data_IF_874373822179
#
_entry.id   IF_874373822179
#
_cell.length_a   1.000
_cell.length_b   1.000
_cell.length_c   1.000
_cell.angle_alpha   90.00
_cell.angle_beta   90.00
_cell.angle_gamma   90.00
#
_symmetry.space_group_name_H-M   'P 1'
#
loop_
_entity.id
_entity.type
_entity.pdbx_description
1 polymer ?
#
# COMPACT_ATOMS: atom_id res chain seq x y z
N UNK A 1 -9.68 4.46 10.95
CA UNK A 1 -10.12 4.44 9.33
C UNK A 1 -11.04 5.00 9.41
N UNK A 2 -11.98 5.54 10.28
CA UNK A 2 -13.05 6.75 10.09
C UNK A 2 -12.41 8.11 9.94
N UNK A 3 -11.27 8.35 10.44
CA UNK A 3 -10.57 9.38 10.68
C UNK A 3 -9.95 9.71 9.39
N UNK A 4 -9.42 8.86 8.31
CA UNK A 4 -9.07 8.91 7.50
C UNK A 4 -10.06 9.20 5.98
N UNK A 5 -11.33 8.76 6.08
CA UNK A 5 -12.56 9.16 5.41
C UNK A 5 -12.68 10.62 5.49
N UNK A 6 -12.93 10.79 6.82
CA UNK A 6 -13.42 12.37 7.03
C UNK A 6 -12.71 13.40 6.55
N UNK A 7 -11.18 13.22 6.68
CA UNK A 7 -10.54 13.80 6.25
C UNK A 7 -10.03 14.15 4.33
N UNK A 8 -10.21 12.91 3.95
CA UNK A 8 -10.22 12.99 2.20
C UNK A 8 -11.90 13.48 2.30
N UNK A 9 -12.36 13.60 3.08
CA UNK A 9 -14.05 14.06 2.87
C UNK A 9 -14.30 15.55 2.86
N UNK A 10 -13.30 16.10 3.98
CA UNK A 10 -13.26 17.46 3.91
C UNK A 10 -12.51 18.70 2.88
N UNK A 11 -11.94 17.46 1.37
CA UNK A 11 -11.38 18.58 0.54
C UNK A 11 -12.03 20.00 0.35
N UNK A 12 -13.10 19.48 0.72
CA UNK A 12 -13.77 21.06 0.55
C UNK A 12 -13.80 22.35 1.02
N UNK A 13 -14.03 21.67 2.80
CA UNK A 13 -14.39 23.01 3.75
C UNK A 13 -12.71 23.68 4.25
N UNK A 14 -11.77 23.24 4.05
CA UNK A 14 -10.70 24.25 4.55
C UNK A 14 -10.17 24.86 3.17
N UNK A 15 -10.36 25.81 3.71
CA UNK A 15 -9.53 27.51 2.67
C UNK A 15 -8.32 27.13 3.15
N UNK A 16 -7.43 26.57 2.33
CA UNK A 16 -5.83 26.72 2.20
C UNK A 16 -5.23 28.20 2.54
N UNK A 17 -4.34 27.99 3.79
CA UNK A 17 -3.49 29.51 3.21
C UNK A 17 -3.06 30.48 1.78
N UNK A 18 -3.53 29.68 0.72
CA UNK A 18 -3.55 30.39 -0.34
C UNK A 18 -4.94 30.88 -0.54
N UNK A 19 -5.56 31.05 0.08
CA UNK A 19 -7.45 31.38 -0.24
C UNK A 19 -7.91 30.39 -1.60
N UNK A 20 -7.38 28.90 -1.95
CA UNK A 20 -8.10 28.51 -2.69
C UNK A 20 -8.60 27.37 -2.08
N UNK A 21 -9.79 26.66 -2.92
CA UNK A 21 -10.50 25.57 -2.09
C UNK A 21 -9.10 24.42 -2.07
N UNK A 22 -9.47 23.50 -0.94
CA UNK A 22 -8.65 22.16 -0.74
C UNK A 22 -8.31 21.54 -1.80
N UNK A 23 -9.71 20.99 -2.35
CA UNK A 23 -9.80 20.53 -3.67
C UNK A 23 -8.85 20.82 -4.81
N UNK A 24 -8.57 21.93 -5.18
CA UNK A 24 -8.19 22.41 -6.28
C UNK A 24 -6.57 22.56 -5.78
N UNK A 25 -6.19 23.07 -4.28
CA UNK A 25 -4.91 23.04 -3.89
C UNK A 25 -4.41 21.27 -3.87
N UNK A 26 -5.13 20.49 -3.79
CA UNK A 26 -4.76 18.74 -3.49
C UNK A 26 -4.33 18.62 -5.11
N UNK A 27 -4.84 18.84 -6.54
CA UNK A 27 -4.83 18.58 -7.93
C UNK A 27 -3.82 19.81 -8.59
N UNK A 28 -3.98 20.96 -7.65
CA UNK A 28 -2.82 22.12 -8.69
C UNK A 28 -1.92 22.03 -7.79
N UNK A 29 -1.56 22.29 -6.61
CA UNK A 29 -0.46 22.03 -5.66
C UNK A 29 0.72 21.12 -5.30
N UNK A 30 2.00 21.05 -5.69
CA UNK A 30 2.63 20.32 -5.67
C UNK A 30 3.32 20.53 -3.99
N UNK A 31 3.40 19.59 -3.07
CA UNK A 31 3.87 19.51 -2.16
C UNK A 31 2.82 19.62 -0.90
N UNK A 32 1.66 20.36 -1.54
CA UNK A 32 0.53 20.73 -0.72
C UNK A 32 -0.51 19.56 0.18
N UNK A 33 0.25 18.23 0.54
CA UNK A 33 -0.42 17.42 1.44
C UNK A 33 -0.73 17.78 2.67
N UNK A 34 -1.55 17.22 3.26
CA UNK A 34 -1.50 16.97 4.84
C UNK A 34 -1.00 16.45 5.85
N UNK A 35 0.14 15.98 5.19
CA UNK A 35 1.29 14.99 5.48
C UNK A 35 2.40 16.40 6.08
N UNK A 36 2.70 17.28 5.43
CA UNK A 36 3.69 18.26 6.30
C UNK A 36 3.02 19.04 6.85
N UNK A 37 3.72 19.08 8.25
CA UNK A 37 3.22 20.28 8.91
C UNK A 37 2.23 19.98 10.06
N UNK A 38 2.39 18.65 10.77
CA UNK A 38 1.67 18.28 12.19
C UNK A 38 0.47 17.33 12.07
N UNK A 39 0.78 16.17 12.49
CA UNK A 39 0.04 15.23 12.93
C UNK A 39 -1.48 14.87 12.53
N UNK A 40 -1.70 14.94 11.28
CA UNK A 40 -2.48 14.29 9.98
C UNK A 40 -2.29 12.60 9.80
N UNK A 41 -1.06 12.22 9.99
CA UNK A 41 -0.83 11.05 9.52
C UNK A 41 0.23 10.64 10.17
N UNK A 42 0.49 9.35 10.72
CA UNK A 42 1.14 8.71 11.61
C UNK A 42 2.23 7.94 10.35
N UNK A 43 1.32 7.32 9.50
CA UNK A 43 2.14 6.68 8.06
C UNK A 43 1.21 7.00 6.66
N UNK A 44 2.22 6.63 6.07
CA UNK A 44 2.07 7.34 4.83
C UNK A 44 2.74 6.80 3.75
N UNK A 45 2.18 5.96 2.69
CA UNK A 45 3.35 5.50 1.27
C UNK A 45 3.79 6.58 0.64
N UNK A 46 2.68 7.94 0.70
CA UNK A 46 3.07 9.12 0.00
C UNK A 46 4.06 9.93 0.85
N UNK A 47 5.52 10.20 -0.04
CA UNK A 47 6.39 11.19 1.20
C UNK A 47 6.13 12.59 0.40
N UNK A 48 5.90 12.42 -0.86
CA UNK A 48 6.23 14.33 -1.44
C UNK A 48 4.97 14.78 -1.50
N UNK A 49 3.56 13.99 -1.39
CA UNK A 49 2.43 14.93 -1.44
C UNK A 49 2.01 15.15 -2.75
N UNK A 50 2.78 14.65 -3.87
CA UNK A 50 2.96 15.38 -5.31
C UNK A 50 1.86 13.89 -6.16
N UNK A 51 0.83 13.15 -5.86
CA UNK A 51 0.31 12.05 -6.58
C UNK A 51 -0.54 12.16 -7.38
N UNK A 52 -1.41 13.34 -7.00
CA UNK A 52 -2.52 13.76 -7.74
C UNK A 52 -2.77 14.98 -8.23
N UNK A 53 -1.59 15.66 -8.28
CA UNK A 53 -1.33 17.15 -8.96
C UNK A 53 -0.66 16.33 -10.15
N UNK A 54 0.74 15.51 -10.26
CA UNK A 54 1.34 14.88 -11.08
C UNK A 54 0.10 13.90 -12.14
N UNK A 55 -0.88 13.14 -11.21
CA UNK A 55 -1.88 12.45 -12.60
C UNK A 55 -2.91 13.79 -13.11
N UNK A 56 -3.21 15.09 -12.58
CA UNK A 56 -3.81 16.03 -12.95
C UNK A 56 -3.51 16.53 -14.45
N UNK A 57 -1.51 16.74 -13.90
CA UNK A 57 -0.86 17.54 -15.10
C UNK A 57 -0.46 16.86 -15.95
N UNK A 58 -0.52 15.31 -16.17
CA UNK A 58 -0.49 14.26 -17.18
C UNK A 58 -1.38 14.12 -17.72
N UNK A 59 -2.78 14.54 -17.43
CA UNK A 59 -4.12 14.08 -18.01
C UNK A 59 -4.72 15.14 -19.11
N UNK A 60 -4.72 14.65 -20.38
CA UNK A 60 -5.75 15.62 -21.33
C UNK A 60 -6.56 16.66 -20.40
N UNK A 61 -7.63 15.86 -19.67
CA UNK A 61 -8.57 16.42 -18.46
C UNK A 61 -8.79 15.77 -17.49
N UNK A 62 -9.38 16.43 -16.31
CA UNK A 62 -9.46 15.31 -14.89
C UNK A 62 -10.54 15.78 -14.43
N UNK A 63 -11.39 15.48 -14.47
CA UNK A 63 -12.80 15.71 -13.26
C UNK A 63 -12.62 15.46 -11.86
N UNK A 64 -12.56 15.96 -11.02
CA UNK A 64 -13.26 15.77 -9.57
C UNK A 64 -15.16 16.21 -9.34
N UNK A 65 -15.88 15.23 -8.75
CA UNK A 65 -16.86 15.20 -7.94
C UNK A 65 -16.69 14.95 -6.45
N UNK A 66 -17.62 15.90 -5.43
CA UNK A 66 -17.23 15.87 -3.82
C UNK A 66 -18.44 15.63 -3.62
N UNK A 67 -19.18 14.33 -3.27
CA UNK A 67 -20.30 14.45 -2.03
C UNK A 67 -20.12 14.52 -0.98
N UNK A 68 -20.62 16.03 -0.45
CA UNK A 68 -20.99 16.32 0.95
C UNK A 68 -22.06 17.27 1.13
N UNK A 69 -22.68 17.47 2.67
CA UNK A 69 -23.53 17.40 3.28
C UNK A 69 -24.39 18.02 2.24
N UNK A 70 -25.51 16.76 1.23
CA UNK A 70 -26.50 16.84 0.38
C UNK A 70 -26.46 17.39 -1.31
N UNK A 71 -25.16 17.49 -1.48
CA UNK A 71 -24.43 18.78 -2.33
C UNK A 71 -23.51 17.59 -3.12
N UNK A 72 -23.66 17.89 -4.28
CA UNK A 72 -22.65 17.42 -5.56
C UNK A 72 -21.76 18.34 -5.87
N UNK A 73 -20.38 18.71 -5.39
CA UNK A 73 -19.15 19.89 -5.63
C UNK A 73 -18.66 19.29 -7.02
N UNK A 74 -18.32 20.15 -7.76
CA UNK A 74 -18.08 19.89 -9.31
C UNK A 74 -16.33 21.01 -9.50
N UNK A 75 -15.27 20.40 -10.15
CA UNK A 75 -14.04 21.03 -10.48
C UNK A 75 -13.68 20.38 -11.81
N UNK A 76 -12.93 20.79 -12.63
CA UNK A 76 -12.66 20.80 -14.22
C UNK A 76 -11.30 21.06 -14.23
N UNK A 77 -10.09 20.02 -14.89
CA UNK A 77 -9.21 20.13 -15.40
C UNK A 77 -8.97 19.91 -15.90
N UNK A 78 -7.72 21.06 -17.13
CA UNK A 78 -6.85 20.20 -18.02
C UNK A 78 -5.68 20.55 -18.26
N UNK A 79 -4.87 19.16 -18.33
CA UNK A 79 -3.24 19.00 -17.97
C UNK A 79 -2.43 20.15 -16.97
N UNK A 80 -3.49 19.92 -15.68
CA UNK A 80 -2.58 20.26 -14.52
C UNK A 80 -3.75 21.75 -14.27
N UNK A 81 -4.31 22.66 -15.05
CA UNK A 81 -5.10 24.10 -15.11
C UNK A 81 -6.35 23.70 -14.55
N UNK A 82 -6.46 24.55 -13.61
CA UNK A 82 -8.20 24.65 -13.69
C UNK A 82 -9.04 25.24 -14.30
N UNK A 83 -9.75 24.79 -14.82
CA UNK A 83 -10.81 25.05 -15.73
C UNK A 83 -12.17 25.87 -15.42
N UNK A 84 -12.50 25.52 -14.30
CA UNK A 84 -13.51 26.62 -13.71
C UNK A 84 -14.00 26.78 -11.98
N UNK A 85 -14.43 27.30 -11.88
CA UNK A 85 -14.35 27.10 -10.09
C UNK A 85 -15.14 26.20 -9.53
N UNK A 86 -15.16 25.69 -8.26
CA UNK A 86 -15.43 24.70 -7.40
C UNK A 86 -16.93 25.22 -7.66
N UNK A 87 -17.88 24.30 -8.01
CA UNK A 87 -19.25 24.66 -7.99
C UNK A 87 -20.27 23.72 -7.86
N UNK A 88 -21.73 23.76 -7.18
CA UNK A 88 -22.78 22.57 -6.65
C UNK A 88 -23.47 22.49 -7.92
N UNK A 89 -23.13 21.31 -8.52
CA UNK A 89 -23.52 20.88 -9.96
C UNK A 89 -24.98 19.50 -9.82
N UNK A 90 -24.92 19.78 -8.78
CA UNK A 90 -26.35 18.39 -8.28
C UNK A 90 -26.46 18.29 -6.54
N UNK A 91 -27.47 17.99 -6.38
CA UNK A 91 -27.79 17.59 -5.23
C UNK A 91 -27.35 15.60 -4.74
N UNK A 92 -27.42 15.75 -3.74
CA UNK A 92 -27.41 13.70 -3.18
C UNK A 92 -28.02 13.94 -1.78
N UNK A 93 -28.36 12.64 -1.20
CA UNK A 93 -28.78 12.12 -0.22
C UNK A 93 -27.32 12.56 0.76
N UNK A 94 -28.21 13.43 2.00
CA UNK A 94 -27.04 14.01 3.07
C UNK A 94 -26.29 12.82 3.65
N UNK A 95 -26.30 11.70 4.09
CA UNK A 95 -25.92 10.35 4.09
C UNK A 95 -24.98 9.64 2.70
N UNK A 96 -24.64 10.57 1.71
CA UNK A 96 -23.96 10.36 0.63
C UNK A 96 -22.82 11.42 0.40
N UNK A 97 -21.30 10.37 0.97
CA UNK A 97 -20.12 11.33 1.01
C UNK A 97 -19.19 10.46 0.44
N UNK A 98 -18.53 10.91 -0.06
CA UNK A 98 -17.09 10.61 -1.03
C UNK A 98 -16.63 11.35 -1.94
N UNK A 99 -15.67 10.74 -2.72
CA UNK A 99 -15.10 11.89 -3.58
C UNK A 99 -15.10 10.88 -5.17
N UNK A 100 -15.50 11.19 -6.06
CA UNK A 100 -14.93 10.67 -7.45
C UNK A 100 -14.18 11.13 -8.24
N UNK A 101 -13.18 10.84 -9.06
CA UNK A 101 -12.16 11.39 -9.69
C UNK A 101 -12.36 10.78 -11.25
N UNK A 102 -12.71 11.35 -12.48
CA UNK A 102 -11.95 10.56 -13.75
C UNK A 102 -11.40 11.39 -14.01
N UNK A 103 -10.59 10.88 -15.19
CA UNK A 103 -9.35 11.49 -15.76
C UNK A 103 -9.01 10.31 -17.10
N UNK A 104 -8.48 11.13 -17.61
CA UNK A 104 -7.89 11.03 -19.34
C UNK A 104 -6.40 11.05 -19.35
N UNK A 105 -5.84 10.05 -19.30
CA UNK A 105 -4.20 10.05 -19.72
C UNK A 105 -4.07 11.00 -20.94
N UNK A 106 -3.26 11.85 -21.32
CA UNK A 106 -2.37 12.67 -22.25
C UNK A 106 -1.59 11.73 -22.87
N UNK A 107 -2.21 11.42 -24.41
CA UNK A 107 -1.50 10.40 -25.45
C UNK A 107 -0.23 11.25 -25.98
N UNK A 108 -0.22 12.78 -25.98
CA UNK A 108 1.34 13.16 -26.15
C UNK A 108 2.34 13.15 -25.09
N UNK A 109 2.34 12.50 -24.30
CA UNK A 109 2.65 12.26 -23.23
C UNK A 109 3.30 10.61 -22.77
N UNK A 110 2.69 9.77 -23.03
CA UNK A 110 2.50 8.58 -22.95
C UNK A 110 2.43 7.95 -23.92
N UNK A 111 3.21 7.00 -24.24
CA UNK A 111 3.30 6.20 -25.66
C UNK A 111 2.01 5.07 -25.48
N UNK A 112 1.30 4.36 -24.55
CA UNK A 112 0.50 3.96 -24.05
C UNK A 112 -0.10 4.25 -23.09
N UNK A 113 -1.34 4.49 -23.45
CA UNK A 113 -2.77 4.98 -22.36
C UNK A 113 -3.80 3.73 -22.30
N UNK A 114 -3.71 3.03 -22.68
CA UNK A 114 -4.48 1.81 -22.42
C UNK A 114 -4.07 0.75 -21.26
N UNK A 115 -4.32 0.60 -20.27
CA UNK A 115 -4.66 0.63 -18.69
C UNK A 115 -4.87 -0.67 -18.92
N UNK A 116 -3.82 -1.87 -18.69
CA UNK A 116 -3.67 -3.71 -18.29
C UNK A 116 -4.45 -3.53 -16.93
N UNK A 117 -5.15 -4.70 -17.26
CA UNK A 117 -6.29 -5.03 -16.28
C UNK A 117 -5.84 -6.42 -15.30
N UNK A 118 -4.66 -6.55 -15.85
CA UNK A 118 -4.59 -7.71 -14.65
C UNK A 118 -3.12 -7.44 -13.66
N UNK A 119 -2.75 -6.23 -14.11
CA UNK A 119 -1.66 -5.53 -13.47
C UNK A 119 -2.02 -4.79 -12.55
N UNK A 120 -3.86 -4.00 -12.64
CA UNK A 120 -4.68 -3.15 -11.50
C UNK A 120 -5.05 -4.08 -10.85
N UNK A 121 -5.34 -5.79 -11.45
CA UNK A 121 -6.06 -6.55 -10.44
C UNK A 121 -5.25 -7.03 -9.32
N UNK A 122 -4.00 -7.44 -9.58
CA UNK A 122 -2.92 -7.64 -8.87
C UNK A 122 -2.20 -6.44 -7.59
N UNK A 123 -2.40 -5.00 -8.01
CA UNK A 123 -2.00 -4.25 -7.63
C UNK A 123 -3.59 -4.01 -6.22
N UNK A 124 -4.38 -3.91 -7.03
CA UNK A 124 -5.72 -3.71 -6.35
C UNK A 124 -5.97 -4.87 -5.21
N UNK A 125 -5.43 -6.42 -5.30
CA UNK A 125 -5.48 -7.14 -4.53
C UNK A 125 -4.52 -6.97 -3.61
N UNK A 126 -3.45 -6.91 -3.78
CA UNK A 126 -2.16 -6.49 -2.67
C UNK A 126 -2.54 -5.37 -1.64
N UNK A 127 -2.98 -4.13 -2.51
CA UNK A 127 -3.45 -3.35 -1.38
C UNK A 127 -4.40 -3.40 -0.53
N UNK A 128 -5.76 -4.29 -0.75
CA UNK A 128 -6.95 -5.16 0.24
C UNK A 128 -6.25 -5.98 0.70
N UNK A 129 -5.72 -7.25 0.56
CA UNK A 129 -4.43 -7.67 1.76
C UNK A 129 -4.07 -6.55 2.88
N UNK A 130 -2.98 -6.01 2.33
CA UNK A 130 -2.13 -4.70 3.24
C UNK A 130 -3.15 -4.22 4.09
N UNK A 131 -4.30 -3.73 3.52
CA UNK A 131 -5.25 -3.00 4.40
C UNK A 131 -6.78 -3.62 4.93
N UNK A 132 -6.69 -4.48 5.90
CA UNK A 132 -7.49 -4.99 6.83
C UNK A 132 -8.91 -4.33 6.61
N UNK A 133 -9.74 -4.94 5.82
CA UNK A 133 -11.31 -4.22 6.38
C UNK A 133 -11.54 -3.70 5.00
N UNK A 134 -10.46 -2.98 4.25
CA UNK A 134 -10.77 -2.50 2.77
C UNK A 134 -11.18 -3.11 1.70
N UNK A 135 -12.71 -2.67 0.90
CA UNK A 135 -13.11 -3.08 0.27
C UNK A 135 -12.95 -2.54 -1.07
N UNK A 136 -12.22 -3.11 -2.30
CA UNK A 136 -12.08 -2.34 -3.74
C UNK A 136 -12.54 -3.65 -4.24
N UNK A 137 -13.24 -2.78 -5.04
CA UNK A 137 -14.14 -3.06 -6.12
C UNK A 137 -13.32 -2.31 -7.52
N UNK A 138 -13.11 -3.55 -8.81
CA UNK A 138 -12.24 -3.40 -10.10
C UNK A 138 -13.00 -3.34 -10.84
N UNK A 139 -13.63 -2.37 -12.05
CA UNK A 139 -14.51 -2.90 -13.25
C UNK A 139 -13.42 -2.31 -14.49
N UNK A 140 -14.06 -3.38 -15.32
CA UNK A 140 -13.33 -3.38 -16.40
C UNK A 140 -14.72 -2.96 -17.63
N UNK A 141 -15.11 -1.62 -18.33
CA UNK A 141 -16.12 -1.26 -18.98
C UNK A 141 -15.95 -1.62 -20.46
N UNK A 142 -14.56 -2.29 -20.68
CA UNK A 142 -14.56 -2.16 -22.28
C UNK A 142 -15.07 -3.18 -22.71
N UNK A 143 -15.40 -3.99 -21.63
CA UNK A 143 -15.05 -5.98 -22.19
C UNK A 143 -17.46 -5.54 -21.91
N UNK A 144 -17.91 -6.69 -22.91
CA UNK A 144 -19.20 -7.17 -23.00
C UNK A 144 -19.23 -8.92 -22.44
N UNK A 145 -19.59 -9.23 -21.27
CA UNK A 145 -19.90 -8.77 -20.21
C UNK A 145 -19.13 -7.76 -19.53
N UNK A 146 -19.54 -6.92 -19.05
CA UNK A 146 -17.95 -6.14 -17.88
C UNK A 146 -17.92 -6.89 -17.17
N UNK A 147 -16.57 -6.54 -16.76
CA UNK A 147 -15.50 -7.52 -15.82
C UNK A 147 -15.53 -6.92 -14.47
N UNK A 148 -16.27 -7.36 -13.77
CA UNK A 148 -16.22 -7.13 -12.27
C UNK A 148 -15.21 -8.21 -11.60
N UNK A 149 -14.21 -7.65 -10.49
CA UNK A 149 -13.59 -8.13 -9.02
C UNK A 149 -13.55 -7.51 -7.88
N UNK A 150 -13.95 -7.89 -6.59
CA UNK A 150 -14.22 -7.37 -5.64
C UNK A 150 -13.27 -7.92 -5.05
N UNK A 151 -12.72 -6.76 -3.72
CA UNK A 151 -11.61 -7.46 -3.24
C UNK A 151 -11.84 -7.25 -1.78
N UNK A 152 -12.16 -7.81 -0.79
CA UNK A 152 -12.11 -7.90 0.81
C UNK A 152 -11.67 -8.66 1.37
N UNK A 153 -10.65 -8.60 2.54
CA UNK A 153 -9.97 -9.57 3.20
C UNK A 153 -9.99 -8.45 4.63
N UNK A 154 -10.33 -9.91 5.66
CA UNK A 154 -10.26 -9.20 6.98
C UNK A 154 -8.69 -10.11 7.44
N UNK A 155 -8.17 -10.94 6.90
CA UNK A 155 -7.21 -11.77 7.79
C UNK A 155 -6.09 -11.11 7.56
N UNK A 156 -6.18 -10.25 6.42
CA UNK A 156 -5.03 -9.36 6.33
C UNK A 156 -3.73 -10.10 5.64
N UNK A 157 -2.45 -9.76 5.74
CA UNK A 157 -1.22 -10.84 5.33
C UNK A 157 -1.55 -12.12 5.85
N UNK A 158 -1.75 -12.86 6.74
CA UNK A 158 -2.36 -14.50 6.75
C UNK A 158 -2.56 -14.86 5.93
N UNK A 159 -3.78 -13.79 5.42
CA UNK A 159 -4.58 -14.28 4.46
C UNK A 159 -4.11 -14.12 2.92
N UNK A 160 -3.08 -13.36 2.86
CA UNK A 160 -1.87 -13.13 1.76
C UNK A 160 -1.45 -14.43 1.61
N UNK A 161 -0.45 -15.29 2.74
CA UNK A 161 -0.06 -15.55 2.57
C UNK A 161 -0.61 -17.26 2.25
N UNK A 162 -1.91 -17.56 2.69
CA UNK A 162 -2.75 -18.58 1.98
C UNK A 162 -3.39 -18.38 0.62
N UNK A 163 -3.34 -17.05 0.40
CA UNK A 163 -3.85 -16.63 -1.22
C UNK A 163 -2.35 -17.31 -1.65
N UNK A 164 -1.23 -16.94 -1.45
CA UNK A 164 0.20 -17.71 -2.12
C UNK A 164 0.11 -18.70 -2.24
N UNK A 165 0.06 -19.32 -1.50
CA UNK A 165 0.23 -21.20 -1.10
C UNK A 165 -0.92 -21.64 -1.69
N UNK A 166 -2.04 -21.32 -1.98
CA UNK A 166 -3.02 -21.92 -2.59
C UNK A 166 -2.92 -22.99 -3.79
N UNK A 167 -1.80 -23.00 -4.21
CA UNK A 167 -1.58 -24.06 -5.86
C UNK A 167 -0.61 -24.89 -5.10
N UNK A 168 -0.34 -24.75 -3.94
CA UNK A 168 1.39 -25.45 -3.14
C UNK A 168 0.59 -26.17 -1.71
N UNK A 169 1.19 -27.57 -1.37
CA UNK A 169 1.02 -28.10 -0.51
C UNK A 169 2.09 -27.41 0.96
N UNK A 170 1.11 -26.73 1.65
CA UNK A 170 1.89 -26.54 3.00
C UNK A 170 2.18 -27.41 4.09
N UNK A 171 3.39 -27.44 4.74
CA UNK A 171 4.34 -28.86 5.67
C UNK A 171 3.59 -28.59 6.68
N UNK A 172 2.48 -27.57 7.31
CA UNK A 172 1.85 -27.06 8.40
C UNK A 172 0.97 -26.30 7.81
N UNK A 173 -0.50 -26.56 8.64
CA UNK A 173 -1.51 -26.36 8.88
C UNK A 173 -1.84 -24.33 9.13
N UNK A 174 -0.95 -24.26 9.66
CA UNK A 174 -1.35 -22.65 10.88
C UNK A 174 -0.49 -21.77 10.21
N UNK A 175 -0.77 -20.56 9.71
CA UNK A 175 0.62 -19.63 9.63
C UNK A 175 0.93 -18.92 10.27
N UNK A 176 2.28 -18.83 10.37
CA UNK A 176 2.68 -18.01 11.64
C UNK A 176 3.04 -16.68 11.62
N UNK A 177 2.23 -16.13 12.27
CA UNK A 177 2.16 -14.73 12.34
C UNK A 177 2.81 -13.90 13.82
N UNK A 178 2.99 -13.02 13.34
CA UNK A 178 3.59 -12.44 14.39
C UNK A 178 3.61 -11.11 14.05
N UNK A 179 3.34 -10.02 15.08
CA UNK A 179 3.29 -7.95 15.11
C UNK A 179 3.95 -7.45 16.28
N UNK A 180 4.20 -6.67 16.58
CA UNK A 180 4.61 -5.62 17.36
C UNK A 180 5.37 -4.23 16.53
N UNK A 181 5.36 -3.58 17.98
CA UNK A 181 6.10 -2.18 17.31
C UNK A 181 7.62 -1.96 18.58
N UNK A 182 8.24 -1.44 17.77
CA UNK A 182 9.33 -1.14 18.38
C UNK A 182 10.24 0.13 17.43
N UNK A 183 10.91 1.03 18.34
CA UNK A 183 11.21 2.30 17.89
C UNK A 183 10.60 3.38 16.56
N UNK A 184 9.13 3.25 16.79
CA UNK A 184 8.35 3.81 16.23
C UNK A 184 7.72 2.92 15.01
N UNK A 185 8.66 1.67 14.40
CA UNK A 185 8.49 0.53 13.38
C UNK A 185 7.04 -0.07 14.13
N UNK A 186 6.32 -0.14 13.04
CA UNK A 186 5.32 -1.39 13.65
C UNK A 186 5.54 -2.53 12.44
N UNK A 187 5.65 -3.52 12.89
CA UNK A 187 5.91 -4.68 12.12
C UNK A 187 4.73 -5.87 12.06
N UNK A 188 4.35 -6.50 10.88
CA UNK A 188 3.52 -7.72 10.73
C UNK A 188 4.39 -8.25 10.26
N UNK A 189 4.69 -9.66 10.66
CA UNK A 189 5.04 -10.80 9.92
C UNK A 189 4.33 -12.23 9.64
N UNK A 190 3.60 -12.78 8.26
CA UNK A 190 2.92 -13.99 7.76
C UNK A 190 4.43 -14.79 7.34
N UNK A 191 4.26 -16.10 7.74
CA UNK A 191 5.18 -17.05 6.89
C UNK A 191 4.55 -18.65 7.10
N UNK A 192 4.55 -19.42 6.19
CA UNK A 192 4.62 -20.73 6.06
C UNK A 192 5.32 -21.48 4.83
N UNK A 193 6.00 -22.49 5.14
CA UNK A 193 6.42 -23.39 4.26
C UNK A 193 5.41 -24.34 3.51
N UNK A 194 5.88 -24.64 2.34
CA UNK A 194 5.39 -25.52 1.42
C UNK A 194 6.22 -26.50 0.90
N UNK A 195 5.81 -27.18 -0.03
CA UNK A 195 6.37 -28.54 -0.84
C UNK A 195 7.05 -27.91 -1.67
N UNK A 196 7.47 -26.67 -1.94
CA UNK A 196 8.25 -25.89 -3.20
C UNK A 196 9.81 -25.64 -2.72
N UNK A 197 11.01 -25.63 -3.51
CA UNK A 197 12.12 -25.43 -3.24
C UNK A 197 12.25 -23.97 -3.24
N UNK A 198 11.72 -22.65 -3.52
CA UNK A 198 11.57 -21.81 -3.90
C UNK A 198 11.16 -20.64 -2.56
N UNK A 199 12.57 -19.83 -2.44
CA UNK A 199 12.04 -18.39 -1.23
C UNK A 199 11.11 -17.69 -2.41
N UNK A 200 10.09 -17.19 -1.43
CA UNK A 200 8.96 -16.43 -2.07
C UNK A 200 9.03 -15.28 -0.85
N UNK A 201 9.82 -14.30 -0.27
CA UNK A 201 9.20 -13.44 0.34
C UNK A 201 9.12 -12.06 -0.07
N UNK A 202 7.98 -11.40 0.28
CA UNK A 202 7.43 -10.18 0.40
C UNK A 202 7.65 -9.44 0.93
N UNK A 203 8.15 -7.55 0.96
CA UNK A 203 8.94 -6.55 1.66
C UNK A 203 7.86 -5.25 1.30
N UNK A 204 6.95 -5.12 2.38
CA UNK A 204 6.17 -3.99 2.09
C UNK A 204 6.54 -3.07 3.11
N UNK A 205 6.88 -1.32 2.81
CA UNK A 205 6.74 -0.58 3.71
C UNK A 205 5.37 0.33 3.36
N UNK A 206 4.63 0.73 4.30
CA UNK A 206 4.15 1.94 4.21
C UNK A 206 2.44 1.47 3.32
N UNK A 207 2.28 0.14 2.96
CA UNK A 207 2.12 -0.75 2.03
C UNK A 207 2.43 -0.50 0.23
N UNK A 208 3.58 0.38 0.20
CA UNK A 208 4.55 0.09 -0.92
C UNK A 208 5.22 -1.48 -0.97
N UNK A 209 5.25 -2.47 -2.11
CA UNK A 209 6.04 -2.97 -2.17
C UNK A 209 7.32 -2.63 -2.56
N UNK A 210 8.59 -3.63 -1.78
CA UNK A 210 9.82 -3.34 -2.08
C UNK A 210 10.39 -4.64 -2.89
N UNK A 211 10.15 -4.82 -4.17
CA UNK A 211 10.94 -5.96 -4.90
C UNK A 211 12.09 -6.02 -4.79
N UNK A 212 13.72 -5.02 -4.18
CA UNK A 212 14.55 -5.04 -4.09
C UNK A 212 15.02 -5.26 -2.62
N UNK A 213 13.66 -5.86 -1.50
CA UNK A 213 13.85 -5.82 -0.33
C UNK A 213 14.20 -4.64 0.49
N UNK A 214 15.39 -4.51 1.36
CA UNK A 214 16.05 -3.53 2.11
C UNK A 214 15.69 -3.57 3.61
N UNK A 215 16.26 -2.96 4.62
CA UNK A 215 16.94 -3.46 5.73
C UNK A 215 15.83 -3.75 6.67
N UNK A 216 14.54 -4.22 6.36
CA UNK A 216 13.80 -4.83 6.65
C UNK A 216 13.32 -6.26 6.79
N UNK A 217 13.89 -6.45 5.40
CA UNK A 217 13.93 -8.18 4.60
C UNK A 217 15.13 -9.03 5.49
N UNK A 218 16.03 -7.78 5.82
CA UNK A 218 17.47 -8.25 6.04
C UNK A 218 16.99 -8.78 7.35
N UNK A 219 17.02 -7.84 8.94
CA UNK A 219 16.30 -7.86 9.75
C UNK A 219 15.54 -9.49 9.80
N UNK A 220 14.32 -9.42 8.88
CA UNK A 220 13.44 -10.63 9.16
C UNK A 220 14.59 -11.92 8.70
N UNK A 221 15.36 -11.88 8.09
CA UNK A 221 16.51 -13.42 7.39
C UNK A 221 16.99 -12.96 8.70
N UNK A 222 17.91 -12.62 9.41
CA UNK A 222 19.05 -12.35 10.45
C UNK A 222 18.00 -13.20 11.38
N UNK A 223 16.49 -12.67 12.25
CA UNK A 223 15.95 -13.13 12.90
C UNK A 223 15.60 -14.45 12.70
N UNK A 224 15.08 -14.76 11.94
CA UNK A 224 14.87 -15.92 11.29
C UNK A 224 15.63 -16.81 11.52
N UNK A 225 17.22 -16.99 11.05
CA UNK A 225 17.95 -17.67 10.72
C UNK A 225 18.43 -17.87 12.49
N UNK A 226 18.58 -17.08 13.37
CA UNK A 226 18.87 -16.83 14.73
C UNK A 226 17.73 -17.74 15.45
N UNK A 227 16.45 -17.27 15.21
CA UNK A 227 15.90 -17.86 16.07
C UNK A 227 15.51 -19.36 15.69
N UNK A 228 15.78 -19.95 14.88
CA UNK A 228 15.23 -21.34 14.49
C UNK A 228 16.62 -21.89 15.04
N UNK A 229 18.09 -21.56 15.03
CA UNK A 229 18.77 -22.68 15.03
C UNK A 229 18.91 -22.29 16.98
N UNK A 230 18.67 -21.01 17.24
CA UNK A 230 18.34 -21.23 19.50
C UNK A 230 17.50 -22.16 19.61
N UNK A 231 16.52 -22.11 18.54
CA UNK A 231 15.37 -23.33 19.43
C UNK A 231 15.51 -24.66 19.15
N UNK A 232 16.40 -25.02 17.71
CA UNK A 232 17.12 -26.02 17.76
C UNK A 232 17.87 -26.59 18.11
N UNK A 233 19.17 -25.70 18.88
CA UNK A 233 19.66 -26.05 20.06
C UNK A 233 19.07 -26.16 20.90
N UNK A 234 18.05 -25.42 21.60
CA UNK A 234 17.44 -25.34 22.87
C UNK A 234 16.80 -26.78 23.16
N UNK A 235 16.51 -27.27 22.03
CA UNK A 235 15.11 -28.22 21.89
C UNK A 235 16.15 -29.22 21.65
N UNK A 236 17.38 -29.35 21.47
CA UNK A 236 18.00 -31.09 21.05
C UNK A 236 17.97 -31.29 19.59
N UNK A 237 17.67 -30.79 19.15
CA UNK A 237 16.95 -30.59 17.63
C UNK A 237 18.50 -30.83 16.78
N UNK A 238 19.14 -30.14 16.83
CA UNK A 238 20.49 -29.89 16.62
C UNK A 238 21.69 -30.73 17.34
N UNK A 239 22.36 -31.37 17.25
CA UNK A 239 23.47 -32.12 18.28
C UNK A 239 24.57 -30.82 18.22
N UNK A 240 25.48 -30.54 19.44
CA UNK A 240 26.30 -29.73 19.51
C UNK A 240 27.37 -30.05 18.68
N UNK A 241 27.62 -30.90 18.06
CA UNK A 241 28.40 -31.32 16.81
C UNK A 241 28.22 -31.07 15.74
N UNK A 242 27.31 -30.66 15.38
CA UNK A 242 26.59 -30.62 13.76
C UNK A 242 27.02 -28.58 13.85
N UNK A 243 26.83 -28.42 12.58
CA UNK A 243 26.60 -27.10 11.88
C UNK A 243 25.58 -26.37 12.18
N UNK A 244 25.30 -24.99 12.25
CA UNK A 244 24.10 -24.27 12.28
C UNK A 244 23.57 -24.43 11.14
N UNK A 245 22.46 -24.58 10.78
CA UNK A 245 21.48 -24.61 9.48
C UNK A 245 21.68 -22.82 9.11
N UNK A 246 21.62 -23.01 7.62
CA UNK A 246 22.28 -21.77 6.78
C UNK A 246 20.62 -21.28 6.85
N UNK A 247 20.97 -20.06 6.60
CA UNK A 247 19.54 -19.21 6.02
C UNK A 247 18.67 -20.13 5.18
N UNK A 248 19.69 -20.15 3.67
CA UNK A 248 19.05 -20.72 2.45
C UNK A 248 18.12 -21.82 3.03
N UNK A 249 18.77 -22.78 4.17
CA UNK A 249 18.06 -24.34 4.69
C UNK A 249 16.91 -23.87 5.13
N UNK A 250 16.69 -22.68 5.66
CA UNK A 250 15.60 -22.28 6.67
C UNK A 250 14.49 -21.98 5.44
N UNK A 251 15.31 -21.22 4.78
CA UNK A 251 14.24 -20.45 3.87
C UNK A 251 13.71 -20.74 2.63
N UNK A 252 14.58 -22.18 2.43
CA UNK A 252 13.77 -23.19 1.56
C UNK A 252 11.84 -23.34 1.40
N UNK A 253 11.61 -22.92 0.56
CA UNK A 253 9.95 -23.42 0.36
C UNK A 253 9.50 -22.74 1.01
N UNK A 254 10.07 -21.34 1.76
CA UNK A 254 9.08 -20.55 2.65
C UNK A 254 8.51 -19.46 1.82
N UNK A 255 7.45 -18.97 1.74
CA UNK A 255 6.38 -18.01 1.84
C UNK A 255 6.33 -16.98 3.04
N UNK A 256 6.52 -15.94 2.41
CA UNK A 256 6.67 -14.94 3.66
C UNK A 256 6.34 -13.36 3.05
N UNK A 257 6.04 -12.98 3.84
CA UNK A 257 5.16 -11.49 4.05
C UNK A 257 5.77 -10.32 5.18
N UNK A 258 6.63 -9.44 5.22
CA UNK A 258 6.98 -8.61 5.79
C UNK A 258 6.22 -7.33 6.00
N UNK A 259 5.72 -7.03 6.32
CA UNK A 259 5.23 -5.65 6.19
C UNK A 259 5.35 -4.47 6.98
N UNK A 260 6.06 -3.29 7.03
CA UNK A 260 6.49 -2.64 8.30
C UNK A 260 5.38 -0.92 7.71
N UNK A 261 5.23 -0.27 8.96
CA UNK A 261 4.61 0.80 9.03
C UNK A 261 5.89 1.58 9.62
N UNK A 262 6.41 3.03 9.03
CA UNK A 262 6.80 3.67 9.66
C UNK A 262 6.37 5.57 8.79
N UNK A 263 7.27 6.14 10.15
CA UNK A 263 7.19 7.40 10.29
C UNK A 263 7.07 8.18 8.90
N UNK A 264 8.98 8.13 8.76
CA UNK A 264 10.07 8.51 7.55
C UNK A 264 10.65 7.41 6.67
N UNK A 265 10.18 6.52 5.99
CA UNK A 265 10.44 5.87 5.46
C UNK A 265 11.50 6.69 4.38
N UNK A 266 12.77 6.23 4.11
CA UNK A 266 14.21 6.86 3.03
C UNK A 266 14.24 5.29 2.16
N UNK A 267 14.00 5.40 1.07
CA UNK A 267 14.43 4.55 -0.18
C UNK A 267 15.47 5.07 -0.52
N UNK A 268 16.20 3.81 -1.15
CA UNK A 268 17.62 4.09 -2.05
C UNK A 268 16.90 4.99 -3.54
N UNK A 269 16.01 5.18 -4.12
CA UNK A 269 15.17 5.19 -4.99
C UNK A 269 14.29 6.11 -5.28
N UNK A 270 13.56 7.22 -6.09
CA UNK A 270 12.45 7.13 -6.06
C UNK A 270 11.18 6.50 -6.82
N UNK A 271 11.89 5.16 -7.25
CA UNK A 271 10.77 3.95 -7.36
C UNK A 271 10.66 3.29 -6.15
N UNK A 272 10.92 3.76 -4.79
CA UNK A 272 10.89 2.72 -3.73
C UNK A 272 11.12 1.94 -3.54
N UNK A 273 11.78 0.75 -4.59
CA UNK A 273 12.05 -0.48 -4.23
C UNK A 273 13.21 -0.88 -3.50
N UNK A 274 13.63 -0.39 -2.46
CA UNK A 274 14.61 -0.77 -1.84
C UNK A 274 14.58 0.47 -0.68
N UNK A 275 14.16 -0.50 0.81
CA UNK A 275 14.15 0.52 1.90
C UNK A 275 16.05 0.40 2.66
N UNK A 276 16.49 1.59 2.89
CA UNK A 276 17.44 1.82 3.78
C UNK A 276 17.17 2.54 5.11
N UNK A 277 16.02 2.24 5.78
CA UNK A 277 16.24 2.86 7.28
C UNK A 277 17.08 1.71 7.96
N UNK A 278 18.00 2.50 9.38
CA UNK A 278 19.03 1.61 9.71
C UNK A 278 17.74 1.26 10.89
N UNK A 279 16.73 1.46 11.45
CA UNK A 279 16.18 1.41 12.54
C UNK A 279 14.83 -0.03 12.22
N UNK A 280 14.64 0.00 10.85
CA UNK A 280 13.68 -1.08 10.49
C UNK A 280 14.38 -2.26 10.51
N UNK A 281 15.37 -2.60 10.16
CA UNK A 281 16.27 -3.55 10.36
C UNK A 281 16.18 -4.35 12.04
N UNK A 282 16.63 -3.22 12.53
CA UNK A 282 16.55 -3.69 14.38
C UNK A 282 15.34 -3.60 14.55
N UNK A 283 14.48 -3.18 14.41
CA UNK A 283 12.91 -3.76 14.51
C UNK A 283 12.51 -4.77 14.08
N UNK A 284 12.85 -5.23 13.23
CA UNK A 284 12.43 -6.59 12.15
C UNK A 284 13.44 -7.75 12.97
N UNK A 285 14.33 -7.86 13.50
CA UNK A 285 15.25 -8.49 13.97
C UNK A 285 15.46 -8.61 15.27
N UNK A 286 14.84 -7.83 15.86
CA UNK A 286 14.21 -8.27 17.95
C UNK A 286 12.80 -8.66 18.27
#
# INVERSE_FOLDING_TARGET
>A
LSIRRQRQMCIRDSNHKSGLPAVEVVFTVLHAGGKFGGGGYKVSGGLHGVGASVVNALSNWLEVRVYHDGKVYFQRYERGKTMNKLEVIDTCPIEKTGTEVRFLPDDTMFEETVYDYDVLKTRLRETAFLTKGLRIVLRDLRTDPVVEKAFHYEGGIKEFVSYLNKSKTALYPDIIYCEGERDGVLVEVAMQHNDSYQENTYGFVNNITTPEGGTHIVGFRNALTKTFNEYARANKLLKDSEPNLTGEDIREGMTAIVSIKIEEPQFEGQTKQKLGNSEARGAVDN
#
